data_IF_054978016618
#
_entry.id   IF_054978016618
#
_cell.length_a   1.000
_cell.length_b   1.000
_cell.length_c   1.000
_cell.angle_alpha   90.00
_cell.angle_beta   90.00
_cell.angle_gamma   90.00
#
_symmetry.space_group_name_H-M   'P 1'
#
loop_
_entity.id
_entity.type
_entity.pdbx_description
1 polymer ?
#
# COMPACT_ATOMS: atom_id res chain seq x y z
N UNK A 1 -31.82 -40.68 -17.30
CA UNK A 1 -30.85 -39.37 -17.63
C UNK A 1 -30.79 -38.65 -15.73
N UNK A 2 -29.90 -38.41 -15.54
CA UNK A 2 -29.26 -38.38 -14.10
C UNK A 2 -28.53 -36.67 -14.52
N UNK A 3 -29.40 -35.60 -14.13
CA UNK A 3 -29.28 -34.23 -14.53
C UNK A 3 -28.42 -33.80 -13.09
N UNK A 4 -27.62 -32.78 -13.04
CA UNK A 4 -26.13 -32.63 -12.33
C UNK A 4 -27.16 -31.49 -11.14
N UNK A 5 -26.44 -32.07 -9.89
CA UNK A 5 -25.73 -31.22 -8.60
C UNK A 5 -26.81 -29.62 -9.02
N UNK A 6 -27.16 -29.65 -7.98
CA UNK A 6 -27.50 -27.98 -7.69
C UNK A 6 -26.22 -27.02 -7.62
N UNK A 7 -25.75 -26.25 -8.53
CA UNK A 7 -24.90 -25.73 -8.21
C UNK A 7 -24.95 -24.28 -6.97
N UNK A 8 -24.26 -24.58 -6.18
CA UNK A 8 -24.58 -23.47 -4.81
C UNK A 8 -23.14 -22.69 -5.18
N UNK A 9 -23.88 -21.69 -5.90
CA UNK A 9 -22.64 -20.60 -5.84
C UNK A 9 -22.91 -19.73 -4.75
N UNK A 10 -21.70 -20.01 -3.97
CA UNK A 10 -21.34 -18.75 -3.10
C UNK A 10 -20.79 -17.37 -3.56
N UNK A 11 -21.73 -16.75 -3.81
CA UNK A 11 -22.15 -15.60 -4.78
C UNK A 11 -23.27 -14.74 -3.65
N UNK A 12 -23.13 -13.96 -2.51
CA UNK A 12 -24.15 -13.31 -1.77
C UNK A 12 -25.30 -14.34 -1.32
N UNK A 13 -25.06 -15.09 -0.05
CA UNK A 13 -26.77 -15.61 0.24
C UNK A 13 -27.72 -16.43 -0.97
N UNK A 14 -27.59 -17.33 -1.20
CA UNK A 14 -28.51 -18.20 -1.70
C UNK A 14 -29.04 -19.50 -1.43
N UNK A 15 -28.82 -19.89 -0.38
CA UNK A 15 -29.24 -21.37 -0.27
C UNK A 15 -30.32 -21.39 -0.20
N UNK A 16 -30.42 -21.69 -1.77
CA UNK A 16 -32.20 -22.52 -1.68
C UNK A 16 -32.14 -24.15 -1.03
N UNK A 17 -32.21 -24.37 0.07
CA UNK A 17 -32.97 -25.07 0.78
C UNK A 17 -34.21 -25.90 0.44
N UNK A 18 -34.29 -27.00 -0.30
CA UNK A 18 -35.87 -27.43 -0.75
C UNK A 18 -36.67 -27.83 0.20
N UNK A 19 -37.83 -27.03 0.24
CA UNK A 19 -38.52 -27.91 1.22
C UNK A 19 -39.63 -26.52 2.02
N UNK A 20 -40.58 -25.79 1.44
CA UNK A 20 -41.89 -25.06 2.54
C UNK A 20 -41.55 -24.97 3.57
N UNK A 21 -40.97 -23.55 3.60
CA UNK A 21 -41.95 -22.53 4.72
C UNK A 21 -41.44 -20.87 4.12
N UNK A 22 -41.99 -21.12 3.24
CA UNK A 22 -41.90 -19.01 3.14
C UNK A 22 -42.83 -18.44 4.07
N UNK A 23 -41.83 -17.69 4.77
CA UNK A 23 -42.14 -17.00 5.72
C UNK A 23 -41.33 -16.88 6.84
N UNK A 24 -40.18 -15.36 6.59
CA UNK A 24 -39.22 -14.80 7.70
C UNK A 24 -38.03 -14.91 7.33
N UNK A 25 -37.73 -14.92 6.62
CA UNK A 25 -36.17 -14.55 6.03
C UNK A 25 -36.12 -13.24 4.88
N UNK A 26 -36.93 -11.98 5.15
CA UNK A 26 -36.84 -11.06 4.80
C UNK A 26 -35.50 -10.42 5.67
N UNK A 27 -34.25 -11.09 5.46
CA UNK A 27 -33.01 -10.29 5.76
C UNK A 27 -33.08 -8.53 5.15
N UNK A 28 -33.53 -7.88 5.75
CA UNK A 28 -33.13 -6.42 5.44
C UNK A 28 -31.94 -6.41 4.45
N UNK A 29 -31.88 -5.48 3.71
CA UNK A 29 -30.23 -5.22 2.87
C UNK A 29 -29.36 -4.44 3.96
N UNK A 30 -29.07 -5.67 4.79
CA UNK A 30 -27.40 -5.62 4.82
C UNK A 30 -26.96 -5.32 3.87
N UNK A 31 -26.08 -4.03 3.95
CA UNK A 31 -24.80 -3.50 3.27
C UNK A 31 -23.92 -4.56 2.87
N UNK A 32 -24.10 -5.09 1.54
CA UNK A 32 -23.59 -6.18 1.21
C UNK A 32 -21.75 -5.68 1.26
N UNK A 33 -21.38 -5.60 2.57
CA UNK A 33 -19.85 -5.11 2.99
C UNK A 33 -18.81 -6.22 2.13
N UNK A 34 -18.32 -4.92 0.80
CA UNK A 34 -17.84 -5.34 -0.19
C UNK A 34 -16.18 -6.18 0.55
N UNK A 35 -16.06 -5.84 2.01
CA UNK A 35 -14.87 -6.83 2.42
C UNK A 35 -15.40 -7.92 2.80
N UNK A 36 -16.19 -8.66 2.81
CA UNK A 36 -16.60 -9.95 3.25
C UNK A 36 -16.83 -10.96 1.65
N UNK A 37 -15.87 -11.99 1.78
CA UNK A 37 -16.12 -13.20 0.38
C UNK A 37 -16.15 -14.04 1.34
N UNK A 38 -16.70 -15.28 0.26
CA UNK A 38 -17.46 -17.02 1.35
C UNK A 38 -16.60 -17.60 -0.12
N UNK A 39 -15.87 -18.45 0.80
CA UNK A 39 -15.15 -19.76 -0.04
C UNK A 39 -16.17 -20.92 0.22
N UNK A 40 -16.10 -21.57 -0.95
CA UNK A 40 -16.54 -22.81 -0.88
C UNK A 40 -15.71 -23.82 -0.55
N UNK A 41 -16.13 -24.73 0.67
CA UNK A 41 -15.04 -26.13 0.70
C UNK A 41 -16.33 -27.44 0.49
N UNK A 42 -16.00 -28.82 0.20
CA UNK A 42 -16.52 -29.67 0.40
C UNK A 42 -15.95 -30.89 0.55
N UNK A 43 -16.66 -31.19 1.48
CA UNK A 43 -16.53 -32.04 2.43
C UNK A 43 -17.84 -33.31 2.41
N UNK A 44 -17.69 -35.11 1.83
CA UNK A 44 -18.73 -35.77 2.42
C UNK A 44 -19.84 -35.22 1.52
N UNK A 45 -19.89 -35.00 0.13
CA UNK A 45 -21.16 -34.24 -0.21
C UNK A 45 -22.42 -33.16 -0.07
N UNK A 46 -21.14 -32.81 1.14
CA UNK A 46 -21.94 -31.32 1.75
C UNK A 46 -20.98 -30.08 1.00
N UNK A 47 -21.45 -28.68 0.85
CA UNK A 47 -20.93 -28.20 0.87
C UNK A 47 -20.82 -26.54 1.66
N UNK A 48 -19.72 -26.01 2.43
CA UNK A 48 -19.43 -25.20 3.71
C UNK A 48 -18.77 -24.29 2.78
N UNK A 49 -19.94 -22.90 2.83
CA UNK A 49 -19.56 -21.71 2.86
C UNK A 49 -18.93 -20.79 4.09
N UNK A 50 -17.96 -20.87 4.19
CA UNK A 50 -17.02 -20.20 5.01
C UNK A 50 -16.82 -18.19 4.82
N UNK A 51 -16.61 -17.74 5.62
CA UNK A 51 -16.91 -16.03 5.71
C UNK A 51 -15.70 -15.80 5.19
N UNK A 52 -14.67 -14.65 4.70
CA UNK A 52 -13.65 -14.40 4.45
C UNK A 52 -13.44 -12.92 4.51
N UNK A 53 -13.17 -12.28 5.86
CA UNK A 53 -13.02 -10.81 6.07
C UNK A 53 -11.62 -10.23 5.03
N UNK A 54 -12.01 -9.26 4.39
CA UNK A 54 -10.85 -8.75 3.84
C UNK A 54 -10.47 -7.44 4.70
N UNK A 55 -9.28 -6.71 4.26
CA UNK A 55 -8.60 -5.62 4.86
C UNK A 55 -9.19 -4.92 4.12
N UNK A 56 -9.91 -3.63 4.85
CA UNK A 56 -10.36 -2.37 3.50
C UNK A 56 -8.80 -1.89 3.07
N UNK A 57 -9.02 -1.44 1.90
CA UNK A 57 -8.26 -0.91 1.34
C UNK A 57 -8.36 0.53 1.03
N UNK A 58 -7.30 1.77 0.35
CA UNK A 58 -8.10 3.35 0.85
C UNK A 58 -7.69 3.86 -1.08
N UNK A 59 -7.12 3.02 -1.69
CA UNK A 59 -6.48 3.48 -3.22
C UNK A 59 -8.04 3.03 -4.06
N UNK A 60 -7.56 4.04 -5.00
CA UNK A 60 -9.11 4.54 -5.97
C UNK A 60 -9.42 3.08 -6.44
N UNK A 61 -8.42 2.26 -7.10
CA UNK A 61 -8.39 1.02 -8.00
C UNK A 61 -7.94 -0.03 -7.41
N UNK A 62 -8.78 -1.07 -6.58
CA UNK A 62 -8.19 -1.62 -5.90
C UNK A 62 -8.13 -3.18 -6.78
N UNK A 63 -7.12 -4.25 -7.16
CA UNK A 63 -6.85 -5.45 -7.99
C UNK A 63 -6.60 -6.41 -7.07
N UNK A 64 -7.27 -7.21 -7.94
CA UNK A 64 -7.48 -9.11 -7.70
C UNK A 64 -6.27 -9.42 -8.25
N UNK A 65 -5.31 -9.70 -7.08
CA UNK A 65 -4.01 -10.69 -7.58
C UNK A 65 -4.35 -12.07 -8.35
N UNK A 66 -3.99 -12.60 -9.01
CA UNK A 66 -4.08 -14.32 -9.40
C UNK A 66 -3.62 -14.68 -7.97
N UNK A 67 -4.31 -15.76 -7.48
CA UNK A 67 -4.51 -16.86 -6.15
C UNK A 67 -4.45 -16.07 -4.82
N UNK A 68 -5.07 -14.97 -4.86
CA UNK A 68 -5.49 -14.27 -3.91
C UNK A 68 -6.94 -13.79 -3.72
N UNK A 69 -7.25 -14.13 -2.39
CA UNK A 69 -9.29 -13.98 -2.27
C UNK A 69 -9.37 -12.39 -2.67
N UNK A 70 -8.74 -11.85 -1.58
CA UNK A 70 -8.62 -10.30 -1.47
C UNK A 70 -8.00 -9.09 -2.39
N UNK A 71 -8.85 -8.05 -2.74
CA UNK A 71 -8.43 -7.13 -3.57
C UNK A 71 -7.12 -6.27 -2.61
N UNK A 72 -6.18 -6.08 -3.37
CA UNK A 72 -5.30 -5.32 -2.87
C UNK A 72 -5.02 -4.17 -3.80
N UNK A 73 -4.40 -2.93 -3.28
CA UNK A 73 -3.66 -1.91 -4.02
C UNK A 73 -2.66 -2.20 -4.85
N UNK A 74 -2.85 -1.56 -6.14
CA UNK A 74 -1.88 -1.79 -7.18
C UNK A 74 -0.35 -1.42 -6.97
N UNK A 75 0.34 -2.06 -7.40
CA UNK A 75 1.61 -2.03 -6.78
C UNK A 75 2.23 -0.98 -8.30
N UNK A 76 3.56 -0.16 -7.62
CA UNK A 76 3.91 1.14 -8.58
C UNK A 76 4.77 0.46 -9.92
N UNK A 77 5.11 1.11 -11.20
CA UNK A 77 5.93 1.14 -11.68
C UNK A 77 6.66 2.25 -11.95
N UNK A 78 7.95 2.35 -11.49
CA UNK A 78 8.51 3.81 -11.91
C UNK A 78 9.74 3.04 -12.54
N UNK A 79 10.46 4.29 -13.36
CA UNK A 79 11.11 3.61 -14.94
C UNK A 79 10.83 2.26 -15.44
N UNK A 80 11.83 1.55 -15.01
CA UNK A 80 11.72 0.00 -15.28
C UNK A 80 11.63 -1.17 -14.26
N UNK A 81 11.50 -0.42 -12.72
CA UNK A 81 11.34 -1.34 -11.57
C UNK A 81 9.82 -0.83 -11.05
N UNK A 82 9.52 -2.29 -10.65
CA UNK A 82 8.34 -2.33 -9.64
C UNK A 82 8.42 -2.19 -8.17
N UNK A 83 7.45 -1.31 -7.63
CA UNK A 83 7.68 -1.12 -5.90
C UNK A 83 5.98 -1.33 -5.80
N UNK A 84 6.19 -2.10 -4.32
CA UNK A 84 5.24 -2.58 -3.72
C UNK A 84 4.39 -1.57 -3.24
N UNK A 85 2.82 -1.95 -2.95
CA UNK A 85 2.09 -0.68 -2.50
C UNK A 85 2.53 -0.72 -0.91
N UNK A 86 2.39 0.53 -0.40
CA UNK A 86 3.32 1.31 0.83
C UNK A 86 4.63 1.25 0.80
N UNK A 87 5.54 0.83 -0.49
CA UNK A 87 7.09 0.89 -0.76
C UNK A 87 7.58 2.22 -0.44
N UNK A 88 8.65 2.63 0.27
CA UNK A 88 9.41 3.47 0.47
C UNK A 88 10.73 3.45 -0.42
N UNK A 89 11.75 4.74 -1.45
CA UNK A 89 12.93 4.36 -2.29
C UNK A 89 13.53 5.30 -1.89
N UNK A 90 14.35 5.67 -2.89
CA UNK A 90 15.13 6.78 -2.86
C UNK A 90 15.22 6.86 -4.62
N UNK A 91 15.12 8.30 -4.89
CA UNK A 91 14.72 8.52 -6.52
C UNK A 91 15.94 8.25 -7.48
N UNK A 92 15.80 7.23 -7.97
CA UNK A 92 17.01 7.02 -8.74
C UNK A 92 18.16 8.29 -9.56
N UNK A 93 17.02 9.02 -9.90
CA UNK A 93 17.65 10.10 -10.58
C UNK A 93 18.14 11.09 -9.86
N UNK A 94 17.36 11.44 -8.29
CA UNK A 94 17.84 12.58 -7.63
C UNK A 94 18.01 11.76 -6.47
N UNK A 95 19.07 11.19 -5.93
CA UNK A 95 18.96 10.84 -4.53
C UNK A 95 18.93 11.65 -3.50
N UNK A 96 18.64 12.92 -3.50
CA UNK A 96 17.49 13.65 -2.14
C UNK A 96 16.45 13.84 -2.55
N UNK A 97 16.41 12.78 -2.94
CA UNK A 97 14.25 12.92 -3.35
C UNK A 97 13.77 11.31 -2.17
N UNK A 98 13.02 11.60 -1.63
CA UNK A 98 12.15 10.02 -1.22
C UNK A 98 11.21 9.88 -1.97
N UNK A 99 10.65 8.81 -2.45
CA UNK A 99 9.37 8.13 -3.18
C UNK A 99 8.62 7.19 -2.58
N UNK A 100 7.50 7.43 -2.44
CA UNK A 100 6.58 6.35 -1.90
C UNK A 100 5.52 6.08 -2.77
N UNK A 101 5.23 4.01 -2.98
CA UNK A 101 4.22 3.77 -3.58
C UNK A 101 2.98 4.16 -3.35
N UNK A 102 2.02 4.21 -3.55
CA UNK A 102 0.67 4.10 -2.94
C UNK A 102 -0.32 4.47 -3.58
N UNK A 103 -0.88 2.91 -3.78
CA UNK A 103 -2.29 3.05 -4.78
C UNK A 103 -2.13 2.46 -6.14
N UNK A 104 -1.27 2.43 -6.94
CA UNK A 104 -0.31 2.02 -7.80
C UNK A 104 0.54 3.62 -8.80
N UNK A 105 0.33 4.77 -7.92
CA UNK A 105 0.70 5.71 -8.31
C UNK A 105 2.35 6.04 -7.27
N UNK A 106 3.34 6.75 -7.82
CA UNK A 106 5.15 6.48 -6.68
C UNK A 106 4.09 8.52 -6.71
N UNK A 107 4.97 8.86 -5.36
CA UNK A 107 4.78 10.38 -5.06
C UNK A 107 6.44 10.68 -4.55
N UNK A 108 6.93 11.45 -5.30
CA UNK A 108 8.48 11.89 -4.93
C UNK A 108 8.86 13.64 -3.68
N UNK A 109 9.54 13.43 -2.98
CA UNK A 109 9.23 14.66 -2.18
C UNK A 109 10.70 14.64 -2.16
N UNK A 110 11.07 15.82 -1.91
CA UNK A 110 12.57 16.26 -1.07
C UNK A 110 12.82 15.90 0.68
N UNK A 111 14.04 15.40 0.15
CA UNK A 111 14.19 14.88 2.05
C UNK A 111 14.44 15.95 2.79
N UNK A 112 13.56 15.94 3.87
CA UNK A 112 13.86 16.79 4.97
C UNK A 112 15.36 17.29 5.24
N UNK A 113 15.85 18.53 5.28
CA UNK A 113 17.24 18.63 5.28
C UNK A 113 17.81 19.44 6.59
N UNK A 114 18.44 18.73 7.45
CA UNK A 114 18.54 19.36 8.72
C UNK A 114 19.07 20.48 8.28
N UNK A 115 18.70 21.99 9.41
CA UNK A 115 19.42 23.28 9.36
C UNK A 115 20.91 23.32 9.68
N UNK A 116 21.42 24.30 9.27
CA UNK A 116 23.14 24.22 9.16
C UNK A 116 23.21 24.95 10.28
N UNK A 117 24.44 24.39 11.16
CA UNK A 117 25.24 24.18 12.40
C UNK A 117 26.46 25.61 12.24
N UNK A 118 26.45 26.31 10.98
CA UNK A 118 27.54 27.00 10.56
C UNK A 118 26.30 28.25 9.57
N UNK A 119 27.56 29.56 10.24
CA UNK A 119 27.42 30.50 9.69
C UNK A 119 26.79 31.10 8.05
N UNK A 120 27.72 29.83 7.02
CA UNK A 120 28.20 30.12 5.72
C UNK A 120 28.42 28.72 5.81
N UNK A 121 27.00 27.65 5.24
CA UNK A 121 27.18 26.35 4.67
C UNK A 121 26.84 26.53 3.35
N UNK A 122 27.80 25.46 3.00
CA UNK A 122 28.20 25.28 1.52
C UNK A 122 27.38 23.93 0.87
N UNK A 123 27.05 23.87 -0.62
CA UNK A 123 26.73 22.70 -0.95
C UNK A 123 26.77 21.44 -0.70
N UNK A 124 26.17 20.41 0.26
CA UNK A 124 26.54 18.92 -0.05
C UNK A 124 25.52 18.21 -0.96
N UNK A 125 26.33 16.96 -0.46
CA UNK A 125 25.39 15.99 -1.85
C UNK A 125 23.68 16.67 -2.17
N UNK A 126 23.18 16.80 -0.96
CA UNK A 126 21.35 17.18 -1.24
C UNK A 126 20.81 18.39 -0.48
N UNK A 127 21.87 18.78 0.74
CA UNK A 127 21.34 20.01 1.61
C UNK A 127 22.25 21.09 1.63
N UNK A 128 22.10 21.82 1.55
CA UNK A 128 23.21 23.00 1.87
C UNK A 128 23.58 23.56 3.45
N UNK A 129 24.24 21.99 3.98
CA UNK A 129 24.56 21.98 5.78
C UNK A 129 26.00 21.81 5.70
N UNK A 130 26.73 21.87 4.28
CA UNK A 130 28.13 21.58 5.14
C UNK A 130 29.04 22.34 5.04
N UNK A 131 29.62 22.20 6.62
CA UNK A 131 30.05 23.11 7.35
C UNK A 131 31.66 23.11 7.24
N UNK A 132 32.54 22.35 6.34
CA UNK A 132 33.82 22.08 6.31
C UNK A 132 34.36 23.20 5.35
N UNK A 133 33.49 24.54 5.15
CA UNK A 133 33.95 25.50 4.25
C UNK A 133 35.01 26.06 4.51
N UNK A 134 36.29 26.70 4.09
CA UNK A 134 37.35 27.53 4.84
C UNK A 134 35.98 29.25 4.65
N UNK A 135 36.12 29.58 6.25
CA UNK A 135 35.80 30.88 5.75
C UNK A 135 36.37 32.31 5.84
N UNK A 136 37.75 32.11 6.10
CA UNK A 136 39.21 32.49 5.85
C UNK A 136 40.35 31.97 6.34
N UNK A 137 40.81 32.89 6.71
CA UNK A 137 42.62 32.69 7.02
C UNK A 137 42.68 34.07 8.40
N UNK A 138 42.64 33.50 9.25
CA UNK A 138 43.33 33.87 10.83
C UNK A 138 44.58 33.88 11.24
N UNK A 139 45.80 34.61 11.29
CA UNK A 139 46.96 35.16 11.60
C UNK A 139 48.01 33.34 10.98
N UNK A 140 47.85 32.98 9.55
CA UNK A 140 48.37 32.39 8.99
C UNK A 140 47.58 31.05 9.03
N UNK A 141 46.43 30.75 9.93
CA UNK A 141 45.34 29.82 9.87
C UNK A 141 44.52 29.62 9.18
N UNK A 142 43.90 28.16 8.59
CA UNK A 142 42.96 28.02 7.59
C UNK A 142 41.54 28.33 8.72
N UNK A 143 40.55 28.84 8.54
CA UNK A 143 39.78 29.25 9.35
C UNK A 143 38.49 28.20 9.14
N UNK A 144 37.63 27.08 9.87
CA UNK A 144 36.33 26.44 8.88
C UNK A 144 35.63 27.00 10.22
N UNK A 145 34.18 26.77 9.30
CA UNK A 145 33.01 27.32 10.55
C UNK A 145 32.80 26.05 11.54
N UNK A 146 33.54 25.42 12.05
CA UNK A 146 33.56 24.48 13.06
C UNK A 146 34.35 24.62 14.44
N UNK A 147 33.33 25.82 14.71
CA UNK A 147 33.22 26.27 16.28
C UNK A 147 32.23 27.53 16.62
N UNK A 148 31.08 27.04 16.61
CA UNK A 148 29.63 27.43 17.83
C UNK A 148 31.04 27.29 18.97
N UNK A 149 30.68 28.51 19.85
CA UNK A 149 31.58 28.48 21.25
C UNK A 149 30.26 29.24 21.70
#
# INVERSE_FOLDING_TARGET
VSSPLASVHCSGLHARGTGVDELLFSASPLKKDKNIIYSETRWDGTVQCTPIVCPSVSCSRPEKKPGHCCATCPDCIYYENTFLDGQQFTNPDNKCQECGCQGGQVTCADRGCPGPQCSYPLPGTCCNNNCNGKIGVYQGWEVNDHWRL
#
